data_IF_273977066858
#
_entry.id   IF_273977066858
#
_cell.length_a   1.000
_cell.length_b   1.000
_cell.length_c   1.000
_cell.angle_alpha   90.00
_cell.angle_beta   90.00
_cell.angle_gamma   90.00
#
_symmetry.space_group_name_H-M   'P 1'
#
loop_
_entity.id
_entity.type
_entity.pdbx_description
1 polymer ?
#
# COMPACT_ATOMS: atom_id res chain seq x y z
N UNK A 1 8.50 50.79 -5.33
CA UNK A 1 8.20 49.41 -5.50
C UNK A 1 7.88 49.41 -7.08
N UNK A 2 9.55 48.86 -7.55
CA UNK A 2 9.50 48.98 -9.05
C UNK A 2 9.08 47.28 -9.00
N UNK A 3 7.69 46.76 -9.55
CA UNK A 3 7.67 45.46 -10.20
C UNK A 3 8.75 45.38 -11.35
N UNK A 4 9.84 44.68 -11.02
CA UNK A 4 10.56 43.88 -12.01
C UNK A 4 9.69 42.46 -12.49
N UNK A 5 8.90 42.73 -13.36
CA UNK A 5 8.67 41.20 -13.96
C UNK A 5 9.70 40.98 -14.78
N UNK A 6 10.04 39.57 -14.53
CA UNK A 6 11.08 38.63 -15.12
C UNK A 6 10.52 38.17 -15.83
N UNK A 7 10.72 38.86 -17.38
CA UNK A 7 10.06 37.57 -18.62
C UNK A 7 10.54 36.11 -18.00
N UNK A 8 9.12 35.47 -18.11
CA UNK A 8 9.60 33.86 -18.86
C UNK A 8 10.12 33.90 -19.83
N UNK A 9 11.70 33.74 -19.67
CA UNK A 9 12.71 33.06 -20.89
C UNK A 9 12.33 31.59 -21.31
N UNK A 10 11.69 31.74 -22.84
CA UNK A 10 11.59 30.21 -23.51
C UNK A 10 12.70 29.48 -23.79
N UNK A 11 12.91 28.66 -22.76
CA UNK A 11 14.44 27.91 -23.18
C UNK A 11 13.98 26.66 -23.89
N UNK A 12 14.61 25.85 -24.32
CA UNK A 12 14.75 24.47 -24.47
C UNK A 12 15.06 23.54 -23.69
N UNK A 13 14.24 22.47 -23.63
CA UNK A 13 14.70 21.66 -22.55
C UNK A 13 15.74 20.46 -23.72
N UNK A 14 16.56 19.87 -23.36
CA UNK A 14 17.87 19.09 -23.89
C UNK A 14 17.79 17.88 -23.66
N UNK A 15 17.97 16.51 -23.91
CA UNK A 15 18.57 15.51 -23.14
C UNK A 15 19.83 15.51 -22.83
N UNK A 16 20.27 15.10 -21.80
CA UNK A 16 21.81 15.39 -21.62
C UNK A 16 22.54 13.92 -22.49
N UNK A 17 21.83 13.42 -22.98
CA UNK A 17 22.06 12.26 -24.00
C UNK A 17 22.74 12.88 -24.99
N UNK A 18 21.74 13.52 -25.78
CA UNK A 18 21.99 14.51 -26.97
C UNK A 18 23.05 15.45 -27.05
N UNK A 19 23.06 15.99 -25.62
CA UNK A 19 24.05 17.10 -25.62
C UNK A 19 25.25 16.33 -25.58
N UNK A 20 26.02 15.20 -25.00
CA UNK A 20 26.74 14.77 -25.29
C UNK A 20 27.27 13.63 -26.85
N UNK A 21 26.48 13.82 -26.92
CA UNK A 21 26.71 12.79 -28.49
C UNK A 21 26.89 13.96 -29.35
N UNK A 22 26.16 15.01 -29.44
CA UNK A 22 26.64 16.15 -29.88
C UNK A 22 28.23 16.53 -29.91
N UNK A 23 28.58 17.63 -31.10
CA UNK A 23 29.85 18.14 -31.04
C UNK A 23 29.54 19.59 -30.28
N UNK A 24 28.97 19.50 -29.31
CA UNK A 24 28.81 21.12 -28.70
C UNK A 24 29.87 21.08 -27.59
N UNK A 25 30.74 19.69 -27.13
CA UNK A 25 31.82 19.73 -26.21
C UNK A 25 30.78 20.19 -24.88
N UNK A 26 29.70 19.59 -24.55
CA UNK A 26 29.49 20.06 -23.43
C UNK A 26 30.46 18.11 -22.29
N UNK A 27 31.14 18.38 -21.54
CA UNK A 27 32.25 17.42 -21.16
C UNK A 27 31.51 17.49 -19.39
N UNK A 28 31.70 16.38 -18.91
CA UNK A 28 31.68 16.09 -17.57
C UNK A 28 33.00 17.07 -17.03
N UNK A 29 32.19 18.03 -16.04
CA UNK A 29 32.69 19.36 -15.31
C UNK A 29 32.17 20.48 -16.21
N UNK A 30 31.10 20.53 -17.04
CA UNK A 30 30.82 22.06 -17.62
C UNK A 30 29.74 21.96 -16.63
N UNK A 31 29.68 23.23 -16.34
CA UNK A 31 28.57 24.30 -15.64
C UNK A 31 27.35 24.17 -16.64
N UNK A 32 26.12 23.67 -16.12
CA UNK A 32 25.22 23.34 -16.78
C UNK A 32 24.06 23.91 -15.92
N UNK A 33 22.59 24.28 -16.47
CA UNK A 33 21.46 24.46 -16.12
C UNK A 33 20.59 23.83 -15.97
N UNK A 34 19.76 23.21 -14.94
CA UNK A 34 18.57 22.36 -14.99
C UNK A 34 17.50 22.74 -14.05
N UNK A 35 15.91 22.95 -14.75
CA UNK A 35 15.19 22.84 -14.10
C UNK A 35 14.59 21.95 -13.32
N UNK A 36 14.48 22.23 -11.93
CA UNK A 36 14.14 20.93 -10.85
C UNK A 36 12.28 20.99 -10.74
N UNK A 37 11.93 22.17 -11.18
CA UNK A 37 10.50 22.67 -11.12
C UNK A 37 9.69 23.61 -12.24
N UNK A 38 8.68 23.83 -12.36
CA UNK A 38 8.44 24.67 -13.67
C UNK A 38 8.73 26.25 -13.30
N UNK A 39 9.22 26.36 -12.37
CA UNK A 39 9.38 27.87 -11.48
C UNK A 39 11.02 27.91 -11.18
N UNK A 40 11.49 26.60 -10.53
CA UNK A 40 12.82 27.00 -10.69
C UNK A 40 13.93 26.35 -11.22
N UNK A 41 14.99 27.06 -11.52
CA UNK A 41 15.85 26.62 -12.19
C UNK A 41 16.70 26.50 -11.51
N UNK A 42 17.98 25.99 -11.91
CA UNK A 42 19.51 25.66 -10.87
C UNK A 42 20.49 25.19 -11.55
N UNK A 43 21.42 26.06 -11.36
CA UNK A 43 22.84 25.61 -11.80
C UNK A 43 23.83 24.69 -11.08
N UNK A 44 24.77 23.94 -11.77
CA UNK A 44 25.58 22.65 -11.44
C UNK A 44 26.08 22.20 -12.29
N UNK A 45 27.67 22.06 -11.72
CA UNK A 45 28.28 20.98 -12.17
C UNK A 45 27.96 20.17 -13.05
N UNK A 46 27.96 19.68 -14.33
CA UNK A 46 27.61 18.35 -14.94
C UNK A 46 28.94 17.12 -14.97
N UNK A 47 28.32 16.09 -14.20
CA UNK A 47 28.91 15.11 -13.88
C UNK A 47 28.86 14.05 -14.79
N UNK A 48 29.39 13.04 -15.27
CA UNK A 48 29.07 11.99 -16.17
C UNK A 48 29.98 10.91 -15.39
N UNK A 49 29.24 9.82 -15.48
CA UNK A 49 30.16 8.04 -15.24
C UNK A 49 30.97 8.35 -16.34
N UNK A 50 32.17 8.16 -15.78
CA UNK A 50 33.14 7.45 -17.37
C UNK A 50 33.36 5.70 -17.70
N UNK A 51 33.21 5.34 -16.25
CA UNK A 51 32.85 3.98 -16.88
C UNK A 51 31.44 3.08 -16.18
N UNK A 52 30.57 3.11 -16.87
CA UNK A 52 29.07 2.04 -16.70
C UNK A 52 29.57 0.84 -15.94
N UNK A 53 29.12 0.61 -14.62
CA UNK A 53 29.12 -0.98 -14.05
C UNK A 53 28.67 -1.98 -14.88
N UNK A 54 29.29 -2.70 -15.38
CA UNK A 54 28.98 -3.92 -16.18
C UNK A 54 28.35 -3.53 -17.38
N UNK A 55 28.80 -2.35 -18.35
CA UNK A 55 27.96 -2.14 -19.17
C UNK A 55 26.12 -1.85 -19.24
N UNK A 56 25.55 -1.33 -18.40
CA UNK A 56 24.57 -0.77 -18.34
C UNK A 56 24.30 0.83 -18.58
N UNK A 57 23.88 1.37 -18.38
CA UNK A 57 23.12 2.70 -18.95
C UNK A 57 24.51 3.42 -18.23
N UNK A 58 24.56 4.66 -18.63
CA UNK A 58 25.46 5.58 -18.01
C UNK A 58 24.75 6.90 -17.07
N UNK A 59 25.38 7.19 -15.94
CA UNK A 59 24.85 8.08 -15.37
C UNK A 59 25.21 9.12 -15.25
N UNK A 60 24.47 10.26 -15.30
CA UNK A 60 24.43 11.70 -14.97
C UNK A 60 24.20 12.21 -13.61
N UNK A 61 25.02 13.24 -13.25
CA UNK A 61 24.24 14.19 -11.80
C UNK A 61 24.69 15.35 -12.26
N UNK A 62 24.16 16.71 -11.51
CA UNK A 62 24.61 18.08 -11.68
C UNK A 62 24.50 18.60 -10.28
N UNK A 63 25.59 19.22 -9.80
CA UNK A 63 26.00 19.20 -8.48
C UNK A 63 26.01 20.86 -8.10
N UNK A 64 25.01 21.30 -7.70
CA UNK A 64 25.30 22.96 -7.04
C UNK A 64 26.21 23.26 -6.24
N UNK A 65 26.69 24.25 -5.83
CA UNK A 65 27.69 25.01 -5.29
C UNK A 65 27.15 25.56 -3.93
N UNK A 66 25.58 26.19 -4.07
CA UNK A 66 24.71 27.03 -3.69
C UNK A 66 23.54 26.58 -3.66
N UNK A 67 22.79 26.03 -2.97
CA UNK A 67 23.53 24.77 -1.29
C UNK A 67 24.51 24.24 -2.09
N UNK A 68 25.32 23.38 -1.45
CA UNK A 68 26.25 22.19 -1.69
C UNK A 68 25.34 21.19 -1.88
N UNK A 69 24.21 20.74 -2.81
CA UNK A 69 23.39 19.35 -3.03
C UNK A 69 23.83 19.40 -5.00
N UNK A 70 23.25 17.95 -4.73
CA UNK A 70 22.95 17.18 -5.90
C UNK A 70 21.27 17.46 -6.56
N UNK A 71 21.64 18.71 -7.34
CA UNK A 71 20.14 19.62 -8.11
C UNK A 71 19.37 18.28 -8.92
N UNK A 72 20.25 17.29 -9.66
CA UNK A 72 19.69 16.23 -10.33
C UNK A 72 20.37 15.14 -10.59
N UNK A 73 20.01 13.84 -10.59
CA UNK A 73 20.70 12.96 -11.15
C UNK A 73 19.87 11.62 -11.21
N UNK A 74 20.22 11.21 -12.41
CA UNK A 74 19.59 9.98 -13.27
C UNK A 74 20.39 9.64 -14.08
N UNK A 75 20.10 8.75 -15.32
CA UNK A 75 20.32 7.90 -16.51
C UNK A 75 20.86 9.62 -17.55
N UNK A 76 21.78 8.77 -18.55
CA UNK A 76 22.01 10.57 -19.03
C UNK A 76 21.01 10.43 -19.96
N UNK A 77 20.20 9.22 -20.92
CA UNK A 77 18.72 9.32 -21.48
C UNK A 77 17.08 10.71 -20.51
N UNK A 78 17.43 10.36 -19.27
CA UNK A 78 16.43 10.69 -18.72
C UNK A 78 16.64 12.52 -17.85
N UNK A 79 18.12 12.98 -17.94
CA UNK A 79 18.11 14.19 -17.06
C UNK A 79 18.33 14.86 -18.42
N UNK A 80 17.18 15.65 -17.68
CA UNK A 80 17.08 17.34 -19.05
C UNK A 80 17.98 18.53 -19.10
N UNK A 81 18.49 19.03 -19.50
CA UNK A 81 19.41 19.97 -19.64
C UNK A 81 18.67 21.13 -19.85
N UNK A 82 18.83 22.79 -19.29
CA UNK A 82 18.25 23.63 -20.06
C UNK A 82 19.14 24.24 -20.08
N UNK A 83 19.16 24.81 -22.01
CA UNK A 83 19.55 25.78 -22.55
C UNK A 83 20.16 27.17 -22.19
N UNK A 84 19.73 27.65 -20.72
CA UNK A 84 19.95 28.44 -20.46
C UNK A 84 21.29 29.04 -19.44
N UNK A 85 21.99 30.23 -19.88
CA UNK A 85 23.40 30.29 -19.37
C UNK A 85 22.98 30.54 -17.51
N UNK A 86 22.94 29.90 -16.45
CA UNK A 86 23.17 30.54 -14.98
C UNK A 86 24.62 31.24 -15.30
N UNK A 87 24.49 32.07 -14.29
CA UNK A 87 26.23 32.77 -13.98
C UNK A 87 27.22 31.41 -13.52
N UNK A 88 28.26 30.85 -14.33
CA UNK A 88 29.23 29.84 -14.04
C UNK A 88 30.42 30.16 -12.99
N UNK A 89 30.32 29.86 -11.84
CA UNK A 89 31.22 30.11 -11.01
C UNK A 89 32.55 30.49 -11.23
N UNK A 90 33.15 30.91 -12.17
CA UNK A 90 34.18 31.32 -12.95
C UNK A 90 35.43 30.16 -12.25
N UNK A 91 35.47 29.03 -12.19
CA UNK A 91 35.95 28.22 -11.65
C UNK A 91 35.82 26.70 -11.97
N UNK A 92 37.06 26.09 -12.17
CA UNK A 92 37.23 24.70 -12.10
C UNK A 92 36.39 23.68 -11.34
N UNK A 93 35.87 22.28 -11.59
CA UNK A 93 35.43 21.64 -11.00
C UNK A 93 35.79 21.48 -9.52
N UNK A 94 35.33 21.12 -8.81
CA UNK A 94 35.95 20.82 -7.26
C UNK A 94 36.32 19.82 -7.46
N UNK A 95 37.04 18.98 -6.80
CA UNK A 95 37.41 17.72 -6.40
C UNK A 95 35.91 16.44 -5.41
N UNK A 96 35.73 17.34 -4.68
CA UNK A 96 34.54 16.82 -3.84
C UNK A 96 33.17 16.80 -4.72
N UNK A 97 33.00 17.81 -5.89
CA UNK A 97 31.73 17.05 -6.97
C UNK A 97 31.38 16.32 -7.34
N UNK A 98 32.76 15.04 -7.71
CA UNK A 98 32.50 14.03 -8.68
C UNK A 98 32.01 12.25 -7.76
N UNK A 99 32.78 13.02 -6.20
CA UNK A 99 32.08 12.41 -5.19
C UNK A 99 31.05 12.37 -4.62
N UNK A 100 30.20 13.60 -5.36
CA UNK A 100 29.35 13.89 -4.50
C UNK A 100 28.03 13.07 -5.59
N UNK A 101 28.71 13.11 -7.05
CA UNK A 101 27.88 12.60 -7.73
C UNK A 101 28.24 10.90 -7.86
N UNK A 102 28.72 10.45 -7.79
CA UNK A 102 28.80 8.80 -7.34
C UNK A 102 28.19 8.76 -6.44
N UNK A 103 28.21 9.24 -5.37
CA UNK A 103 27.24 8.25 -4.24
C UNK A 103 25.86 9.29 -4.14
N UNK A 104 25.20 9.93 -5.34
CA UNK A 104 23.83 10.06 -5.43
C UNK A 104 23.07 9.07 -6.46
N UNK A 105 24.36 8.63 -7.62
CA UNK A 105 24.42 7.40 -8.47
C UNK A 105 23.84 6.11 -7.74
N UNK A 106 24.87 5.99 -6.64
CA UNK A 106 24.42 5.10 -5.98
C UNK A 106 23.35 4.74 -5.12
N UNK A 107 22.97 5.39 -4.50
CA UNK A 107 21.61 5.92 -3.73
C UNK A 107 20.63 5.97 -4.40
N UNK A 108 20.49 6.46 -5.79
CA UNK A 108 19.35 6.19 -6.55
C UNK A 108 19.14 5.17 -7.88
N UNK A 109 20.58 4.16 -7.65
CA UNK A 109 19.83 2.68 -8.60
C UNK A 109 19.34 1.85 -7.09
N UNK A 110 20.22 1.99 -5.91
CA UNK A 110 19.95 1.43 -4.67
C UNK A 110 18.43 1.51 -4.41
N UNK A 111 18.09 2.47 -4.89
CA UNK A 111 16.21 3.10 -4.38
C UNK A 111 15.48 2.49 -5.63
N UNK A 112 15.94 2.75 -6.74
CA UNK A 112 15.13 1.71 -7.59
C UNK A 112 15.49 0.78 -8.07
N UNK A 113 16.65 0.03 -7.54
CA UNK A 113 16.38 -1.73 -7.57
C UNK A 113 14.91 -2.05 -6.36
N UNK A 114 15.50 -1.32 -5.33
CA UNK A 114 14.88 -1.49 -3.70
C UNK A 114 13.21 -1.39 -4.56
N UNK A 115 12.71 -0.59 -5.04
CA UNK A 115 11.11 -0.16 -5.62
C UNK A 115 10.74 -1.10 -6.61
N UNK A 116 11.90 -1.50 -7.83
CA UNK A 116 11.44 -2.75 -8.60
C UNK A 116 11.13 -4.00 -7.82
N UNK A 117 12.47 -4.84 -6.41
CA UNK A 117 11.88 -5.43 -5.87
C UNK A 117 10.68 -5.36 -5.30
N UNK A 118 10.35 -4.16 -4.73
CA UNK A 118 8.90 -4.07 -3.77
C UNK A 118 7.48 -4.66 -4.72
N UNK A 119 8.04 -3.91 -5.66
CA UNK A 119 7.09 -3.93 -6.75
C UNK A 119 6.69 -5.38 -7.53
N UNK A 120 7.84 -5.97 -7.65
CA UNK A 120 7.98 -7.70 -8.16
C UNK A 120 7.38 -8.83 -7.33
N UNK A 121 7.60 -8.32 -5.71
CA UNK A 121 6.80 -8.96 -4.75
C UNK A 121 5.60 -8.48 -4.56
N UNK A 122 4.98 -7.40 -4.52
CA UNK A 122 3.68 -7.06 -4.51
C UNK A 122 2.98 -8.24 -5.19
N UNK A 123 3.27 -7.58 -6.97
CA UNK A 123 2.87 -8.46 -8.29
C UNK A 123 2.97 -9.83 -8.01
N UNK A 124 3.51 -10.72 -7.27
CA UNK A 124 3.86 -12.17 -6.87
C UNK A 124 2.76 -12.36 -6.02
N UNK A 125 2.87 -11.60 -4.99
CA UNK A 125 1.78 -11.81 -3.62
C UNK A 125 0.00 -11.42 -4.40
N UNK A 126 -0.40 -10.70 -4.71
CA UNK A 126 -1.46 -10.13 -5.60
C UNK A 126 -1.54 -11.79 -6.80
N UNK A 127 -0.70 -12.28 -7.08
CA UNK A 127 -1.06 -13.16 -8.41
C UNK A 127 -1.13 -14.70 -7.26
N UNK A 128 -0.35 -15.06 -6.07
CA UNK A 128 -1.19 -15.98 -5.02
C UNK A 128 -2.01 -15.76 -4.67
N UNK A 129 -2.53 -14.73 -4.14
CA UNK A 129 -4.19 -14.19 -3.48
C UNK A 129 -4.85 -15.04 -4.81
N UNK A 130 -5.17 -14.09 -5.63
CA UNK A 130 -5.83 -14.27 -7.36
C UNK A 130 -5.62 -16.05 -7.55
N UNK A 131 -4.41 -16.52 -6.88
CA UNK A 131 -4.52 -18.58 -7.59
C UNK A 131 -5.45 -18.91 -6.02
N UNK A 132 -5.49 -18.57 -5.18
CA UNK A 132 -6.11 -19.07 -3.53
C UNK A 132 -7.66 -18.89 -4.16
N UNK A 133 -7.77 -17.64 -4.82
CA UNK A 133 -8.77 -16.99 -4.65
C UNK A 133 -9.89 -18.35 -6.02
N UNK A 134 -9.57 -18.08 -6.88
CA UNK A 134 -9.81 -19.54 -7.80
C UNK A 134 -9.94 -20.78 -7.43
N UNK A 135 -9.10 -21.12 -7.16
CA UNK A 135 -9.15 -22.36 -6.07
C UNK A 135 -10.01 -22.79 -5.20
N UNK A 136 -10.78 -21.71 -4.48
CA UNK A 136 -11.84 -21.39 -3.50
C UNK A 136 -12.97 -21.46 -4.18
N UNK A 137 -13.17 -20.52 -5.12
CA UNK A 137 -14.27 -20.62 -6.18
C UNK A 137 -14.49 -22.11 -6.97
N UNK A 138 -13.39 -22.50 -7.20
CA UNK A 138 -13.23 -24.19 -8.49
C UNK A 138 -14.20 -25.29 -6.74
N UNK A 139 -13.58 -24.62 -5.98
CA UNK A 139 -13.44 -25.99 -4.72
C UNK A 139 -14.88 -25.76 -4.28
N UNK A 140 -16.14 -24.19 -4.16
CA UNK A 140 -17.48 -24.00 -4.08
C UNK A 140 -18.60 -25.00 -4.94
N UNK A 141 -17.45 -24.41 -6.67
CA UNK A 141 -18.44 -24.92 -7.63
C UNK A 141 -18.73 -26.15 -8.00
N UNK A 142 -17.46 -27.20 -7.09
CA UNK A 142 -17.47 -28.57 -7.32
C UNK A 142 -17.69 -29.08 -5.71
N UNK A 143 -18.16 -28.47 -5.21
CA UNK A 143 -18.56 -29.07 -3.99
C UNK A 143 -17.32 -30.23 -2.70
N UNK A 144 -15.97 -29.83 -3.14
CA UNK A 144 -15.35 -30.51 -2.65
C UNK A 144 -15.23 -30.05 -0.88
N UNK A 145 -15.44 -31.16 -0.24
CA UNK A 145 -15.51 -31.49 0.85
C UNK A 145 -14.32 -30.52 2.16
N UNK A 146 -14.60 -30.56 2.73
CA UNK A 146 -13.82 -29.84 4.58
C UNK A 146 -12.58 -30.72 4.10
N UNK A 147 -12.13 -31.16 3.33
CA UNK A 147 -10.82 -31.75 3.77
C UNK A 147 -9.73 -31.16 2.49
N UNK A 148 -9.91 -29.88 1.24
CA UNK A 148 -9.16 -29.20 0.89
C UNK A 148 -9.12 -27.73 1.63
N UNK A 149 -10.12 -27.71 2.88
CA UNK A 149 -9.77 -27.04 3.53
C UNK A 149 -8.60 -27.08 4.95
N UNK A 150 -8.67 -28.14 4.94
CA UNK A 150 -7.48 -28.69 5.76
C UNK A 150 -5.92 -28.69 5.27
N UNK A 151 -6.26 -29.13 3.95
CA UNK A 151 -5.13 -29.15 2.68
C UNK A 151 -4.74 -27.64 2.71
N UNK A 152 -5.62 -26.84 2.45
CA UNK A 152 -5.12 -25.09 2.71
C UNK A 152 -3.97 -24.99 4.05
N UNK A 153 -4.99 -25.08 4.96
CA UNK A 153 -4.08 -24.79 6.40
C UNK A 153 -2.63 -25.64 5.97
N UNK A 154 -2.54 -26.98 5.84
CA UNK A 154 -1.76 -27.35 5.66
C UNK A 154 -0.21 -26.60 4.89
N UNK A 155 -0.64 -26.11 4.04
CA UNK A 155 -0.12 -25.71 2.96
C UNK A 155 0.17 -23.96 3.51
N UNK A 156 -0.46 -23.70 4.51
CA UNK A 156 -0.11 -22.68 5.20
C UNK A 156 -0.73 -21.44 4.67
N UNK A 157 -2.14 -22.05 3.92
CA UNK A 157 -2.67 -21.06 3.30
C UNK A 157 -4.16 -20.65 3.79
N UNK A 158 -5.24 -19.59 3.50
CA UNK A 158 -6.15 -19.29 4.13
C UNK A 158 -7.38 -20.52 3.94
N UNK A 159 -8.19 -20.66 4.71
CA UNK A 159 -9.19 -21.79 4.39
C UNK A 159 -10.43 -20.92 3.85
N UNK A 160 -11.53 -21.93 3.36
CA UNK A 160 -12.86 -20.66 2.65
C UNK A 160 -13.20 -20.17 4.09
N UNK A 161 -13.81 -18.82 4.13
CA UNK A 161 -14.62 -18.90 5.14
C UNK A 161 -15.92 -19.35 4.84
N UNK A 162 -16.95 -19.85 5.20
CA UNK A 162 -18.36 -20.43 4.93
C UNK A 162 -19.15 -19.65 5.81
N UNK A 163 -20.41 -18.91 5.75
CA UNK A 163 -21.68 -17.98 6.25
C UNK A 163 -21.69 -19.11 6.83
N UNK A 164 -22.30 -20.11 8.26
CA UNK A 164 -23.13 -20.93 8.77
C UNK A 164 -24.49 -20.12 9.23
N UNK A 165 -25.63 -20.56 9.56
CA UNK A 165 -26.63 -19.95 10.31
C UNK A 165 -26.36 -21.67 11.42
N UNK A 166 -26.82 -21.00 12.17
CA UNK A 166 -27.20 -22.35 13.73
C UNK A 166 -28.07 -21.91 14.32
N UNK A 167 -28.98 -22.81 14.16
CA UNK A 167 -30.43 -22.93 14.83
C UNK A 167 -29.76 -23.29 16.47
N UNK A 168 -30.47 -22.37 17.08
CA UNK A 168 -30.50 -22.75 18.67
C UNK A 168 -31.53 -22.91 19.08
N UNK A 169 -32.20 -24.23 20.20
CA UNK A 169 -33.22 -24.44 20.94
C UNK A 169 -32.79 -24.13 22.17
N UNK A 170 -33.30 -22.90 23.02
CA UNK A 170 -33.40 -22.45 24.07
C UNK A 170 -34.63 -23.07 25.20
N UNK A 171 -34.43 -23.89 25.74
CA UNK A 171 -35.35 -23.98 26.96
C UNK A 171 -35.78 -23.32 28.11
N UNK A 172 -36.45 -22.40 28.54
CA UNK A 172 -36.47 -21.21 29.39
C UNK A 172 -37.45 -21.45 30.46
N UNK A 173 -36.92 -21.73 31.61
CA UNK A 173 -38.19 -22.09 33.00
C UNK A 173 -38.32 -20.57 33.02
N UNK A 174 -39.56 -19.97 33.00
CA UNK A 174 -40.41 -18.49 33.69
C UNK A 174 -41.34 -18.87 34.91
N UNK A 175 -41.19 -18.04 35.62
CA UNK A 175 -41.64 -18.42 37.08
C UNK A 175 -42.83 -17.08 36.89
N UNK A 176 -44.60 -17.44 36.70
CA UNK A 176 -45.25 -16.38 36.51
C UNK A 176 -46.18 -16.75 38.15
N UNK A 177 -46.39 -15.10 38.57
CA UNK A 177 -47.64 -15.23 39.96
C UNK A 177 -48.88 -15.33 39.34
N UNK A 178 -49.86 -16.43 39.70
CA UNK A 178 -51.21 -16.32 39.42
C UNK A 178 -51.79 -16.34 40.54
N UNK A 179 -52.98 -16.02 40.91
CA UNK A 179 -53.46 -15.97 42.00
C UNK A 179 -54.47 -17.25 41.79
N UNK A 180 -55.09 -17.88 42.86
CA UNK A 180 -56.09 -18.77 42.84
C UNK A 180 -56.98 -19.26 44.36
N UNK A 181 -57.62 -20.14 44.25
CA UNK A 181 -57.86 -20.65 45.38
C UNK A 181 -57.89 -22.01 45.71
N UNK A 182 -56.92 -22.53 44.68
CA UNK A 182 -55.85 -23.48 45.46
C UNK A 182 -54.43 -23.38 43.73
N UNK A 183 -53.55 -24.23 43.92
CA UNK A 183 -52.63 -24.39 42.76
C UNK A 183 -53.26 -25.10 41.72
N UNK A 184 -54.14 -25.87 41.60
CA UNK A 184 -54.53 -26.44 40.18
C UNK A 184 -55.15 -25.53 39.80
N UNK A 185 -56.70 -24.58 40.62
CA UNK A 185 -56.91 -23.16 40.09
C UNK A 185 -56.02 -22.82 39.29
N UNK A 186 -54.27 -21.66 40.13
CA UNK A 186 -53.50 -20.97 39.50
C UNK A 186 -53.03 -21.15 38.70
N UNK A 187 -52.97 -22.71 38.32
CA UNK A 187 -52.26 -23.28 37.00
C UNK A 187 -52.80 -23.41 35.95
N UNK A 188 -54.45 -23.56 35.74
CA UNK A 188 -55.81 -23.65 34.44
C UNK A 188 -55.71 -22.07 34.61
N UNK A 189 -55.15 -20.78 35.16
CA UNK A 189 -55.52 -19.64 34.71
C UNK A 189 -53.86 -19.08 34.09
N UNK A 190 -53.24 -19.66 33.98
CA UNK A 190 -52.05 -19.24 33.14
C UNK A 190 -52.48 -19.60 31.61
N UNK A 191 -52.08 -18.22 31.20
CA UNK A 191 -52.57 -18.20 29.45
C UNK A 191 -51.05 -18.22 28.90
N UNK A 192 -50.99 -18.49 27.64
CA UNK A 192 -49.66 -18.28 26.81
C UNK A 192 -49.30 -16.78 26.51
N UNK A 193 -50.08 -15.94 26.38
CA UNK A 193 -50.18 -14.68 27.00
C UNK A 193 -48.97 -13.85 27.99
N UNK A 194 -49.46 -14.72 28.99
CA UNK A 194 -48.92 -14.35 30.36
C UNK A 194 -47.26 -14.89 30.35
N UNK A 195 -47.18 -15.65 29.53
CA UNK A 195 -45.95 -16.96 29.24
C UNK A 195 -45.05 -15.69 28.45
N UNK A 196 -45.83 -15.49 27.22
CA UNK A 196 -44.96 -14.29 26.21
C UNK A 196 -44.44 -13.23 27.17
N UNK A 197 -45.24 -12.68 28.13
CA UNK A 197 -45.38 -11.09 28.75
C UNK A 197 -43.89 -11.61 29.70
N UNK A 198 -44.00 -12.74 30.55
CA UNK A 198 -42.80 -13.17 31.59
C UNK A 198 -41.16 -13.27 30.85
N UNK A 199 -42.26 -13.70 29.51
CA UNK A 199 -40.15 -13.78 28.56
C UNK A 199 -39.92 -12.30 27.99
N UNK A 200 -40.92 -11.52 27.87
CA UNK A 200 -40.22 -10.15 27.71
C UNK A 200 -40.05 -9.49 28.41
N UNK A 201 -40.18 -9.38 29.62
CA UNK A 201 -40.67 -8.79 30.86
C UNK A 201 -38.92 -9.06 31.47
N UNK A 202 -38.02 -10.41 31.43
CA UNK A 202 -36.96 -11.05 31.82
C UNK A 202 -35.81 -9.98 31.17
N UNK A 203 -35.28 -9.36 32.38
CA UNK A 203 -33.70 -8.61 32.08
C UNK A 203 -32.60 -9.36 31.32
N UNK A 204 -31.50 -8.78 30.62
CA UNK A 204 -30.55 -9.52 29.91
C UNK A 204 -29.98 -10.33 31.24
N UNK A 205 -29.39 -9.86 32.51
CA UNK A 205 -28.64 -10.49 33.67
C UNK A 205 -29.91 -12.21 34.11
N UNK A 206 -31.08 -11.95 33.60
CA UNK A 206 -31.70 -12.99 34.25
C UNK A 206 -31.91 -14.15 33.40
N UNK A 207 -31.77 -13.29 31.54
CA UNK A 207 -31.67 -14.41 30.50
C UNK A 207 -30.67 -15.07 30.55
N UNK A 208 -29.67 -14.25 30.67
CA UNK A 208 -27.77 -15.03 31.33
C UNK A 208 -27.84 -16.37 32.22
N UNK A 209 -28.45 -15.66 33.34
CA UNK A 209 -28.72 -17.41 34.01
C UNK A 209 -29.59 -18.18 34.10
N UNK A 210 -30.48 -17.74 32.75
CA UNK A 210 -31.27 -18.84 32.35
C UNK A 210 -30.72 -19.98 31.32
N UNK A 211 -30.01 -19.19 30.52
CA UNK A 211 -29.30 -19.92 29.38
C UNK A 211 -27.70 -20.36 30.17
N UNK A 212 -27.53 -20.49 31.11
CA UNK A 212 -26.31 -20.90 31.32
C UNK A 212 -26.32 -22.58 31.95
N UNK A 213 -26.24 -22.92 30.69
CA UNK A 213 -25.75 -24.36 30.05
C UNK A 213 -26.71 -25.22 29.33
N UNK A 214 -27.94 -24.72 29.20
CA UNK A 214 -28.97 -25.43 28.54
C UNK A 214 -30.01 -24.91 27.45
N UNK A 215 -28.42 -24.95 26.70
CA UNK A 215 -29.30 -24.81 24.83
C UNK A 215 -28.88 -25.83 23.83
N UNK A 216 -29.57 -26.52 23.13
CA UNK A 216 -29.14 -27.17 22.06
C UNK A 216 -28.94 -26.45 20.89
N UNK A 217 -27.83 -27.01 20.20
CA UNK A 217 -27.45 -26.82 18.61
C UNK A 217 -28.26 -27.69 17.66
N UNK A 218 -29.33 -27.22 17.66
CA UNK A 218 -30.42 -28.39 16.51
C UNK A 218 -30.30 -28.75 15.52
N UNK A 219 -29.27 -27.59 14.13
CA UNK A 219 -29.11 -27.69 13.36
C UNK A 219 -27.93 -26.35 13.10
N UNK A 220 -26.89 -26.37 11.59
CA UNK A 220 -26.17 -25.18 11.37
C UNK A 220 -26.47 -25.58 9.90
N UNK A 221 -26.79 -24.99 9.69
CA UNK A 221 -27.09 -24.79 7.38
C UNK A 221 -26.02 -24.04 7.03
N UNK A 222 -25.15 -24.58 5.82
CA UNK A 222 -24.24 -23.57 4.99
C UNK A 222 -25.37 -22.96 4.13
N UNK A 223 -25.23 -21.39 4.51
CA UNK A 223 -25.67 -20.57 3.44
C UNK A 223 -25.17 -20.57 1.43
#
# INVERSE_FOLDING_TARGET
MSDLSVPAAVGVAVSAADLLGSSSGLGSGSWVSVRINPELLAGGWFVVEQEPIDGGQRWCAIVSADPVAVVAAGPVADVMLWAWSVPDPDGAMPSWVPVLADSAWQAARGQAAAREARSALSRERARLEAIVDAAHHYANDNDLCSRFDDFMIEQGLRPRSRDYSVLVDVRLRVRISSSGHDADSASENVTTSEVVEAIYNLSRGELDGLCDGDFDIVDVEAE
#
